data_IF_066063358371
#
_entry.id   IF_066063358371
#
_cell.length_a   1.000
_cell.length_b   1.000
_cell.length_c   1.000
_cell.angle_alpha   90.00
_cell.angle_beta   90.00
_cell.angle_gamma   90.00
#
_symmetry.space_group_name_H-M   'P 1'
#
loop_
_entity.id
_entity.type
_entity.pdbx_description
1 polymer ?
#
# COMPACT_ATOMS: atom_id res chain seq x y z
N UNK A 1 10.33 6.92 1.95
CA UNK A 1 10.49 6.77 0.71
C UNK A 1 11.60 7.43 0.15
N UNK A 2 13.09 8.26 0.51
CA UNK A 2 14.43 8.57 0.11
C UNK A 2 15.10 7.27 -0.75
N UNK A 3 14.50 5.98 -0.58
CA UNK A 3 14.52 5.06 -1.68
C UNK A 3 14.29 4.70 -2.55
N UNK A 4 13.01 6.00 -2.97
CA UNK A 4 12.75 6.41 -4.43
C UNK A 4 13.78 6.96 -4.90
N UNK A 5 14.35 7.78 -4.53
CA UNK A 5 15.52 8.29 -5.20
C UNK A 5 16.70 8.35 -5.63
N UNK A 6 17.50 6.61 -4.92
CA UNK A 6 18.49 6.53 -5.36
C UNK A 6 18.21 5.52 -6.50
N UNK A 7 18.81 6.60 -7.66
CA UNK A 7 19.08 6.04 -8.91
C UNK A 7 20.33 4.76 -9.19
N UNK A 8 20.66 4.16 -8.31
CA UNK A 8 21.71 3.15 -8.16
C UNK A 8 20.80 1.89 -8.33
N UNK A 9 19.73 2.06 -8.37
CA UNK A 9 18.82 0.14 -8.47
C UNK A 9 17.69 0.72 -9.21
N UNK A 10 17.18 -0.04 -9.84
CA UNK A 10 16.21 -0.20 -10.99
C UNK A 10 14.73 0.55 -9.76
N UNK A 11 13.69 0.78 -10.76
CA UNK A 11 12.44 1.31 -9.99
C UNK A 11 11.75 0.28 -9.44
N UNK A 12 11.97 -1.24 -10.04
CA UNK A 12 11.64 -2.45 -9.16
C UNK A 12 12.69 -2.65 -7.77
N UNK A 13 13.49 -2.25 -7.60
CA UNK A 13 14.07 -2.95 -6.92
C UNK A 13 14.10 -1.55 -5.91
N UNK A 14 13.85 0.04 -6.20
CA UNK A 14 13.54 0.85 -5.13
C UNK A 14 12.52 0.57 -4.31
N UNK A 15 10.96 0.50 -5.44
CA UNK A 15 9.54 -0.05 -5.09
C UNK A 15 9.56 -1.49 -4.16
N UNK A 16 10.31 -2.18 -4.58
CA UNK A 16 10.39 -3.75 -3.54
C UNK A 16 11.33 -2.94 -1.88
N UNK A 17 11.86 -1.96 -2.43
CA UNK A 17 12.71 -1.57 -0.92
C UNK A 17 11.69 -1.51 -0.14
N UNK A 18 10.26 -0.36 -0.71
CA UNK A 18 9.36 -0.01 0.23
C UNK A 18 8.47 -1.01 0.90
N UNK A 19 8.21 -1.55 -0.14
CA UNK A 19 7.26 -3.19 -0.09
C UNK A 19 7.38 -3.88 1.30
N UNK A 20 8.93 -4.44 1.64
CA UNK A 20 8.97 -5.29 2.36
C UNK A 20 8.84 -4.32 3.36
N UNK A 21 8.94 -3.56 4.48
CA UNK A 21 8.84 -3.27 5.77
C UNK A 21 7.31 -2.70 5.86
N UNK A 22 6.20 -2.29 4.88
CA UNK A 22 5.17 -2.28 4.86
C UNK A 22 4.17 -3.61 4.95
N UNK A 23 4.56 -4.75 4.13
CA UNK A 23 3.96 -6.11 4.42
C UNK A 23 4.57 -6.16 5.97
N UNK A 24 5.81 -6.45 5.89
CA UNK A 24 6.03 -6.70 7.45
C UNK A 24 5.01 -6.38 8.58
N UNK A 25 4.76 -4.88 8.46
CA UNK A 25 4.10 -4.53 9.46
C UNK A 25 2.80 -4.80 9.39
N UNK A 26 2.39 -5.23 8.09
CA UNK A 26 0.95 -5.36 8.33
C UNK A 26 0.54 -6.96 8.78
N UNK A 27 1.33 -7.69 8.11
CA UNK A 27 1.47 -9.11 9.23
C UNK A 27 1.34 -9.21 10.09
N UNK A 28 2.62 -8.15 10.85
CA UNK A 28 3.14 -7.91 12.47
C UNK A 28 1.36 -7.54 13.70
N UNK A 29 0.96 -6.69 12.91
CA UNK A 29 0.03 -6.53 13.47
C UNK A 29 -1.60 -7.05 13.33
N UNK A 30 -2.06 -8.13 13.24
CA UNK A 30 -3.21 -8.65 12.99
C UNK A 30 -4.12 -7.69 13.02
N UNK A 31 -4.47 -7.49 15.06
CA UNK A 31 -5.45 -7.06 15.59
C UNK A 31 -5.74 -5.36 15.08
N UNK A 32 -4.54 -4.66 14.68
CA UNK A 32 -5.05 -3.29 13.80
C UNK A 32 -5.11 -3.54 12.60
N UNK A 33 -5.06 -4.49 11.97
CA UNK A 33 -5.43 -4.79 10.28
C UNK A 33 -7.21 -4.95 10.59
N UNK A 34 -7.36 -5.82 11.81
CA UNK A 34 -8.66 -6.30 11.57
C UNK A 34 -9.49 -5.23 12.25
N UNK A 35 -9.16 -4.42 13.52
CA UNK A 35 -9.67 -3.01 13.87
C UNK A 35 -9.98 -2.31 12.92
N UNK A 36 -9.08 -2.01 11.65
CA UNK A 36 -9.29 -0.69 10.63
C UNK A 36 -10.13 -1.68 9.93
N UNK A 37 -10.23 -2.96 9.34
CA UNK A 37 -11.11 -3.65 8.29
C UNK A 37 -12.84 -2.80 9.21
N UNK A 38 -12.64 -3.42 10.46
CA UNK A 38 -14.13 -2.98 10.99
C UNK A 38 -14.45 -1.42 11.06
N UNK A 39 -13.55 -0.57 11.09
CA UNK A 39 -14.19 0.74 11.66
C UNK A 39 -13.85 1.22 10.07
N UNK A 40 -13.12 1.40 9.35
CA UNK A 40 -13.21 1.71 8.31
C UNK A 40 -14.59 1.90 7.25
N UNK A 41 -15.06 0.49 7.38
CA UNK A 41 -16.30 0.13 6.52
C UNK A 41 -17.36 0.13 7.51
N UNK A 42 -17.23 0.56 8.96
CA UNK A 42 -18.35 0.90 9.49
C UNK A 42 -19.38 2.11 9.01
N UNK A 43 -20.48 1.85 9.37
CA UNK A 43 -21.42 3.48 9.47
C UNK A 43 -21.05 3.79 10.61
N UNK A 44 -20.34 3.71 11.41
CA UNK A 44 -19.63 4.95 12.94
C UNK A 44 -18.54 5.34 12.20
N UNK A 45 -18.09 4.96 10.98
CA UNK A 45 -16.92 5.49 10.79
C UNK A 45 -17.23 7.51 11.00
N UNK A 46 -16.83 8.19 11.81
CA UNK A 46 -16.73 9.23 12.10
C UNK A 46 -16.56 10.57 10.86
N UNK A 47 -17.37 11.40 10.67
CA UNK A 47 -16.80 12.15 9.57
C UNK A 47 -15.75 12.71 10.00
N UNK A 48 -15.42 13.51 11.29
CA UNK A 48 -14.14 14.07 12.01
C UNK A 48 -12.81 13.10 11.44
N UNK A 49 -13.05 11.71 11.88
CA UNK A 49 -11.95 10.93 11.59
C UNK A 49 -12.10 10.09 9.78
N UNK A 50 -12.36 10.51 9.24
CA UNK A 50 -12.67 9.93 7.64
C UNK A 50 -12.00 11.45 7.11
N UNK A 51 -12.10 12.96 7.39
CA UNK A 51 -11.53 13.96 7.54
C UNK A 51 -10.44 13.82 7.99
N UNK A 52 -9.30 13.15 9.35
CA UNK A 52 -8.47 13.46 9.31
C UNK A 52 -7.29 12.54 8.42
N UNK A 53 -8.49 10.92 7.88
CA UNK A 53 -7.31 10.07 7.49
C UNK A 53 -7.07 10.39 5.86
N UNK A 54 -8.49 10.82 5.05
CA UNK A 54 -7.81 11.92 3.66
C UNK A 54 -6.79 12.90 4.24
N UNK A 55 -6.67 13.72 4.52
CA UNK A 55 -5.85 14.62 5.06
C UNK A 55 -4.34 13.94 5.06
N UNK A 56 -4.08 13.24 5.67
CA UNK A 56 -2.72 11.91 5.90
C UNK A 56 -2.82 11.64 4.72
N UNK A 57 -3.90 10.81 4.12
CA UNK A 57 -3.62 10.38 2.90
C UNK A 57 -2.89 11.56 1.60
N UNK A 58 -3.73 12.67 1.24
CA UNK A 58 -3.27 13.81 0.60
C UNK A 58 -1.81 13.80 1.19
N UNK A 59 -1.30 13.95 2.60
CA UNK A 59 0.18 14.53 2.56
C UNK A 59 0.78 13.73 1.71
N UNK A 60 0.76 12.14 1.84
CA UNK A 60 1.38 11.26 1.47
C UNK A 60 1.28 11.22 -0.16
N UNK A 61 0.71 11.42 -0.66
CA UNK A 61 -0.04 11.73 -2.18
C UNK A 61 0.89 12.91 -2.59
N UNK A 62 1.06 13.99 -1.87
CA UNK A 62 2.14 14.97 -2.04
C UNK A 62 3.38 15.03 -2.00
N UNK A 63 3.79 14.00 -1.68
CA UNK A 63 5.22 13.50 -1.49
C UNK A 63 5.67 12.30 -2.55
N UNK A 64 4.53 11.76 -3.01
CA UNK A 64 4.90 10.54 -3.79
C UNK A 64 4.42 11.25 -5.29
N UNK A 65 3.47 11.96 -5.64
CA UNK A 65 3.23 12.56 -7.31
C UNK A 65 4.45 12.87 -8.12
N UNK A 66 5.69 13.29 -7.18
CA UNK A 66 6.27 13.20 -8.53
C UNK A 66 6.66 12.08 -9.34
N UNK A 67 7.14 10.93 -8.39
CA UNK A 67 7.14 9.78 -8.84
C UNK A 67 5.87 8.75 -10.24
N UNK A 68 5.08 9.74 -10.42
CA UNK A 68 3.62 9.49 -11.44
C UNK A 68 3.59 10.10 -12.35
N UNK A 69 3.08 9.71 -13.81
CA UNK A 69 2.89 10.46 -14.99
C UNK A 69 1.86 11.62 -14.45
N UNK A 70 1.10 11.13 -13.69
CA UNK A 70 -0.19 12.40 -13.45
C UNK A 70 -0.77 12.18 -11.94
N UNK A 71 -0.98 13.02 -11.46
CA UNK A 71 -1.20 13.54 -9.95
C UNK A 71 -2.71 12.18 -9.76
N UNK A 72 -3.36 12.49 -10.70
CA UNK A 72 -4.76 11.49 -10.78
C UNK A 72 -4.55 10.54 -10.53
N UNK A 73 -3.51 9.72 -11.16
CA UNK A 73 -2.97 8.20 -11.53
C UNK A 73 -1.87 7.80 -10.38
N UNK A 74 -1.51 8.91 -9.53
CA UNK A 74 -1.23 8.67 -8.54
C UNK A 74 -1.89 8.30 -7.28
N UNK A 75 -3.37 8.94 -7.00
CA UNK A 75 -4.65 8.63 -6.08
C UNK A 75 -4.88 7.74 -6.06
N UNK A 76 -5.11 6.89 -7.10
CA UNK A 76 -6.09 6.36 -7.73
C UNK A 76 -5.10 4.46 -7.52
N UNK A 77 -3.97 4.75 -7.98
CA UNK A 77 -2.80 4.22 -7.27
C UNK A 77 -2.28 3.41 -5.75
N UNK A 78 -2.54 4.51 -5.33
CA UNK A 78 -2.21 4.34 -3.42
C UNK A 78 -3.74 3.55 -3.11
N UNK A 79 -4.73 4.18 -4.07
CA UNK A 79 -6.00 3.30 -3.11
C UNK A 79 -5.88 1.56 -3.45
N UNK A 80 -5.46 1.73 -4.51
CA UNK A 80 -5.47 -0.09 -5.18
C UNK A 80 -4.50 -0.57 -4.50
N UNK A 81 -3.30 0.10 -3.92
CA UNK A 81 -2.12 -0.70 -3.48
C UNK A 81 -2.70 -1.37 -1.91
N UNK A 82 -3.21 -0.06 -1.43
CA UNK A 82 -3.71 -0.34 -0.04
C UNK A 82 -5.15 -1.00 0.44
N UNK A 83 -5.76 -1.20 -0.91
CA UNK A 83 -6.56 -2.50 -0.82
C UNK A 83 -6.66 -3.28 -1.02
N UNK A 84 -5.52 -3.48 -2.26
CA UNK A 84 -4.41 -4.87 -2.50
C UNK A 84 -3.69 -6.04 -0.99
N UNK A 85 -2.96 -5.26 -0.69
CA UNK A 85 -2.17 -5.35 0.68
C UNK A 85 -3.38 -5.62 1.96
N UNK A 86 -4.55 -4.95 2.00
CA UNK A 86 -5.51 -4.95 2.75
C UNK A 86 -6.50 -6.72 2.37
N UNK A 87 -6.78 -6.77 1.06
CA UNK A 87 -7.05 -8.46 0.99
C UNK A 87 -6.26 -9.37 1.29
N UNK A 88 -5.18 -9.29 1.10
CA UNK A 88 -3.74 -10.45 0.82
C UNK A 88 -3.78 -10.38 2.00
N UNK A 89 -3.96 -9.34 3.38
CA UNK A 89 -3.59 -9.72 4.37
C UNK A 89 -4.63 -9.83 5.45
N UNK A 90 -6.21 -10.17 4.80
CA UNK A 90 -7.06 -10.56 5.34
C UNK A 90 -7.18 -12.07 5.20
N UNK A 91 -6.97 -12.30 3.84
CA UNK A 91 -6.67 -13.93 3.86
C UNK A 91 -5.77 -14.84 4.32
N UNK A 92 -4.87 -14.07 4.94
CA UNK A 92 -3.92 -14.78 5.95
C UNK A 92 -4.21 -15.03 6.95
N UNK A 93 -4.75 -13.85 7.42
CA UNK A 93 -6.33 -13.70 8.92
C UNK A 93 -6.94 -14.60 9.20
N UNK A 94 -7.64 -15.20 8.20
CA UNK A 94 -8.91 -16.22 7.81
C UNK A 94 -8.37 -17.17 7.78
N UNK A 95 -6.75 -17.77 7.16
CA UNK A 95 -6.60 -19.09 6.90
C UNK A 95 -6.35 -19.30 5.55
N UNK A 96 -6.87 -18.55 4.65
CA UNK A 96 -7.26 -19.01 3.02
C UNK A 96 -5.87 -18.77 2.33
N UNK A 97 -4.73 -18.60 3.12
CA UNK A 97 -3.52 -17.97 2.13
C UNK A 97 -2.14 -18.09 3.55
N UNK A 98 -1.07 -18.57 3.68
CA UNK A 98 0.18 -18.76 4.21
C UNK A 98 0.25 -17.84 4.12
N UNK A 99 1.46 -17.22 5.21
CA UNK A 99 2.26 -15.96 5.53
C UNK A 99 3.54 -16.69 4.98
N UNK A 100 3.96 -17.21 3.32
CA UNK A 100 5.34 -16.97 3.56
C UNK A 100 5.90 -16.02 2.23
N UNK A 101 7.34 -16.04 2.56
CA UNK A 101 7.91 -14.94 1.74
C UNK A 101 7.85 -14.82 0.32
N UNK A 102 7.24 -16.34 -0.46
CA UNK A 102 6.69 -16.45 -1.73
C UNK A 102 5.26 -15.59 -1.98
N UNK A 103 4.56 -15.77 -0.93
CA UNK A 103 3.35 -14.73 -0.93
C UNK A 103 3.82 -13.43 -0.54
N UNK A 104 4.72 -12.66 -0.14
CA UNK A 104 4.80 -11.79 -0.56
C UNK A 104 5.65 -10.91 -1.90
N UNK A 105 6.24 -11.99 -2.32
CA UNK A 105 7.06 -11.79 -3.85
C UNK A 105 5.90 -11.17 -4.55
N UNK A 106 4.88 -12.83 -4.31
CA UNK A 106 3.79 -13.05 -5.67
C UNK A 106 2.66 -11.56 -5.38
N UNK A 107 2.50 -11.09 -4.41
CA UNK A 107 1.67 -10.04 -3.75
C UNK A 107 2.32 -8.72 -4.29
N UNK A 108 3.98 -8.32 -3.93
CA UNK A 108 4.78 -7.80 -4.47
C UNK A 108 4.77 -7.33 -6.15
N UNK A 109 5.02 -8.74 -6.78
CA UNK A 109 4.61 -8.16 -8.69
C UNK A 109 3.72 -7.97 -9.26
N UNK A 110 2.38 -8.45 -8.50
CA UNK A 110 0.93 -7.98 -9.10
C UNK A 110 0.98 -6.56 -8.92
N UNK A 111 1.22 -5.80 -7.42
CA UNK A 111 1.06 -4.64 -7.71
C UNK A 111 1.63 -3.84 -8.07
N UNK A 112 3.27 -3.85 -8.55
CA UNK A 112 4.04 -3.41 -8.96
C UNK A 112 4.11 -3.62 -10.61
N UNK A 113 3.74 -4.32 -11.55
CA UNK A 113 3.36 -4.53 -12.76
C UNK A 113 1.40 -4.10 -13.01
N UNK A 114 1.34 -3.68 -11.91
CA UNK A 114 0.34 -2.25 -11.81
C UNK A 114 0.58 -0.53 -12.19
N UNK A 115 1.44 -0.79 -11.37
CA UNK A 115 1.91 0.55 -10.64
C UNK A 115 3.06 1.03 -12.03
N UNK A 116 3.99 0.32 -12.64
CA UNK A 116 5.12 0.55 -13.38
C UNK A 116 4.89 1.39 -14.42
N UNK A 117 3.53 1.01 -15.09
CA UNK A 117 3.06 1.88 -16.45
C UNK A 117 2.55 3.38 -16.34
N UNK A 118 2.17 3.30 -14.73
CA UNK A 118 2.32 5.06 -14.78
C UNK A 118 3.04 6.22 -13.56
N UNK A 119 4.48 5.23 -13.43
CA UNK A 119 5.58 5.60 -13.10
C UNK A 119 6.29 6.18 -14.24
N UNK A 120 7.04 6.97 -13.37
CA UNK A 120 7.97 7.83 -13.84
C UNK A 120 9.59 6.89 -13.79
N UNK A 121 10.38 6.56 -14.61
CA UNK A 121 11.29 5.45 -14.77
C UNK A 121 12.85 6.25 -14.06
#
# INVERSE_FOLDING_TARGET
>A
LDVLDDRSMTLEQRCHALWQPVWAFCLSGPDIIRFYLRYYYSAQYLTSARALHHRNYQQLQARLNRYFISEHDCWLLMAHIFETILSFVSHVLCGDLEATPELSEQAFGLVFRTLQPYMLP
#
